data_IF_285014279478
#
_entry.id   IF_285014279478
#
_cell.length_a   1.000
_cell.length_b   1.000
_cell.length_c   1.000
_cell.angle_alpha   90.00
_cell.angle_beta   90.00
_cell.angle_gamma   90.00
#
_symmetry.space_group_name_H-M   'P 1'
#
loop_
_entity.id
_entity.type
_entity.pdbx_description
1 polymer ?
#
# COMPACT_ATOMS: atom_id res chain seq x y z
N UNK A 1 0.25 3.51 6.05
CA UNK A 1 -0.02 1.93 6.86
C UNK A 1 -0.38 1.03 5.75
N UNK A 2 0.03 -0.42 6.76
CA UNK A 2 -0.15 -1.33 5.96
C UNK A 2 -1.67 -2.04 6.28
N UNK A 3 -2.34 -2.47 5.08
CA UNK A 3 -3.48 -3.18 4.84
C UNK A 3 -3.23 -4.46 5.69
N UNK A 4 -3.92 -4.51 6.46
CA UNK A 4 -3.54 -5.81 7.57
C UNK A 4 -4.13 -7.30 7.33
N UNK A 5 -3.35 -8.47 7.22
CA UNK A 5 -3.91 -9.49 7.04
C UNK A 5 -4.69 -10.15 8.10
N UNK A 6 -5.93 -10.36 8.26
CA UNK A 6 -6.44 -10.68 9.86
C UNK A 6 -6.76 -12.16 9.73
N UNK A 7 -6.65 -12.53 8.88
CA UNK A 7 -6.82 -14.58 8.60
C UNK A 7 -5.36 -14.91 7.62
N UNK A 8 -4.73 -16.04 8.41
CA UNK A 8 -3.49 -16.30 7.19
C UNK A 8 -4.42 -17.62 5.79
N UNK A 9 -6.18 -17.87 6.48
CA UNK A 9 -6.50 -18.58 5.60
C UNK A 9 -7.01 -17.77 3.96
N UNK A 10 -6.93 -16.71 4.32
CA UNK A 10 -7.07 -15.49 3.00
C UNK A 10 -6.19 -14.92 2.26
N UNK A 11 -5.95 -15.12 0.93
CA UNK A 11 -4.65 -15.21 0.65
C UNK A 11 -3.92 -13.47 0.04
N UNK A 12 -4.75 -12.62 1.15
CA UNK A 12 -4.30 -11.21 1.10
C UNK A 12 -2.91 -10.70 0.85
N UNK A 13 -1.68 -10.85 -0.28
CA UNK A 13 -0.45 -10.66 0.21
C UNK A 13 -0.48 -9.00 0.83
N UNK A 14 0.45 -8.75 2.12
CA UNK A 14 0.38 -7.40 2.32
C UNK A 14 0.75 -6.42 1.67
N UNK A 15 -0.28 -5.07 1.52
CA UNK A 15 0.14 -4.11 0.67
C UNK A 15 0.08 -3.09 1.30
N UNK A 16 1.13 -2.18 1.35
CA UNK A 16 0.93 -0.97 2.01
C UNK A 16 0.17 0.29 1.43
N UNK A 17 -0.78 0.42 1.99
CA UNK A 17 -1.85 1.91 1.43
C UNK A 17 -1.69 3.02 2.31
N UNK A 18 -1.93 4.41 1.97
CA UNK A 18 -2.38 5.17 2.59
C UNK A 18 -3.64 4.94 3.13
N UNK A 19 -3.53 5.17 4.59
CA UNK A 19 -4.70 4.88 5.40
C UNK A 19 -5.98 6.24 4.94
N UNK A 20 -7.14 5.27 4.20
CA UNK A 20 -8.56 6.31 4.07
C UNK A 20 -9.40 5.30 4.25
N UNK A 21 -11.02 5.47 3.78
CA UNK A 21 -12.38 4.88 4.05
C UNK A 21 -11.94 3.59 3.78
N UNK A 22 -11.23 3.44 2.06
CA UNK A 22 -11.11 1.87 1.91
C UNK A 22 -10.53 0.78 2.30
N UNK A 23 -9.67 1.72 3.43
CA UNK A 23 -9.09 0.84 4.23
C UNK A 23 -10.02 -0.04 5.69
N UNK A 24 -10.76 1.31 5.99
CA UNK A 24 -11.50 0.68 7.03
C UNK A 24 -12.78 -0.32 6.32
N UNK A 25 -12.56 -0.08 5.36
CA UNK A 25 -13.79 -1.00 4.22
C UNK A 25 -13.25 -2.33 4.34
N UNK A 26 -12.08 -2.26 4.25
CA UNK A 26 -11.34 -3.84 3.89
C UNK A 26 -11.18 -4.62 4.76
N UNK A 27 -11.14 -4.36 6.41
CA UNK A 27 -11.10 -4.76 7.34
C UNK A 27 -12.23 -5.17 7.52
N UNK A 28 -13.47 -4.38 7.63
CA UNK A 28 -14.88 -4.95 7.72
C UNK A 28 -15.20 -5.88 6.96
N UNK A 29 -15.22 -5.87 5.74
CA UNK A 29 -15.47 -7.28 4.27
C UNK A 29 -14.40 -8.62 4.85
N UNK A 30 -13.04 -8.44 5.02
CA UNK A 30 -12.44 -9.47 6.02
C UNK A 30 -13.10 -10.06 7.01
N UNK A 31 -13.49 -9.08 7.62
CA UNK A 31 -13.76 -9.61 9.08
C UNK A 31 -15.62 -10.70 9.06
N UNK A 32 -16.21 -9.68 7.66
CA UNK A 32 -17.11 -10.77 7.64
C UNK A 32 -17.03 -11.68 6.74
N UNK A 33 -16.43 -12.25 5.87
CA UNK A 33 -15.77 -12.91 4.82
C UNK A 33 -15.30 -14.06 5.94
N UNK A 34 -14.33 -13.87 6.96
CA UNK A 34 -14.06 -14.34 7.87
C UNK A 34 -15.13 -15.49 8.80
N UNK A 35 -16.36 -14.43 9.01
CA UNK A 35 -17.19 -15.01 9.70
C UNK A 35 -18.04 -15.67 9.07
N UNK A 36 -18.29 -15.42 8.22
CA UNK A 36 -18.82 -16.64 6.59
C UNK A 36 -18.48 -17.94 6.65
N UNK A 37 -16.78 -17.70 6.68
CA UNK A 37 -15.82 -18.77 6.66
C UNK A 37 -16.16 -19.85 7.88
N UNK A 38 -16.11 -19.16 8.78
CA UNK A 38 -16.29 -19.82 10.46
C UNK A 38 -17.37 -20.61 10.68
N UNK A 39 -18.58 -19.72 10.26
CA UNK A 39 -20.04 -20.89 9.85
C UNK A 39 -19.80 -21.56 9.13
N UNK A 40 -18.91 -21.72 8.00
CA UNK A 40 -19.43 -22.44 6.91
C UNK A 40 -20.33 -22.09 6.30
N UNK A 41 -20.53 -21.07 5.97
CA UNK A 41 -21.61 -20.36 5.15
C UNK A 41 -21.25 -20.18 3.57
N UNK A 42 -19.65 -20.36 3.60
CA UNK A 42 -19.36 -19.71 2.28
C UNK A 42 -18.11 -21.35 2.27
N UNK A 43 -17.60 -21.87 1.22
CA UNK A 43 -16.11 -22.64 1.01
C UNK A 43 -14.78 -22.03 1.37
N UNK A 44 -13.46 -21.99 1.67
CA UNK A 44 -12.42 -21.45 1.53
C UNK A 44 -12.30 -20.70 -0.07
N UNK A 45 -12.54 -21.33 -1.42
CA UNK A 45 -12.54 -21.01 -2.41
C UNK A 45 -13.23 -19.75 -2.59
N UNK A 46 -14.46 -19.92 -1.93
CA UNK A 46 -15.21 -18.71 -2.15
C UNK A 46 -15.08 -17.42 -1.14
N UNK A 47 -14.49 -17.50 -0.31
CA UNK A 47 -14.11 -16.34 0.81
C UNK A 47 -12.62 -15.67 -0.03
N UNK A 48 -11.32 -16.31 -0.52
CA UNK A 48 -10.79 -15.94 -0.94
C UNK A 48 -11.21 -15.16 -2.07
N UNK A 49 -11.99 -15.64 -3.03
CA UNK A 49 -12.45 -15.05 -3.96
C UNK A 49 -13.36 -13.59 -3.86
N UNK A 50 -13.81 -13.37 -2.85
CA UNK A 50 -14.36 -12.33 -2.19
C UNK A 50 -13.72 -11.39 -1.80
N UNK A 51 -12.42 -11.85 -1.08
CA UNK A 51 -11.39 -10.81 -0.73
C UNK A 51 -10.61 -10.30 -1.90
N UNK A 52 -10.31 -10.72 -3.10
CA UNK A 52 -9.77 -10.43 -4.43
C UNK A 52 -10.85 -10.20 -4.81
N UNK A 53 -11.93 -10.04 -4.90
CA UNK A 53 -13.12 -9.21 -5.68
C UNK A 53 -12.93 -7.55 -5.17
N UNK A 54 -12.83 -7.56 -3.86
CA UNK A 54 -13.52 -6.69 -2.80
C UNK A 54 -11.68 -5.75 -2.96
N UNK A 55 -10.93 -6.18 -3.14
CA UNK A 55 -9.54 -5.63 -3.37
C UNK A 55 -9.27 -4.54 -4.74
N UNK A 56 -9.52 -5.94 -5.97
CA UNK A 56 -9.78 -5.69 -7.49
C UNK A 56 -10.38 -4.19 -7.56
N UNK A 57 -11.73 -3.86 -7.04
CA UNK A 57 -12.78 -2.99 -7.35
C UNK A 57 -12.41 -1.94 -6.45
N UNK A 58 -11.71 -1.87 -5.43
CA UNK A 58 -11.17 -1.00 -4.24
C UNK A 58 -9.21 -0.37 -5.35
N UNK A 59 -9.17 -1.12 -6.25
CA UNK A 59 -7.85 -0.13 -6.81
C UNK A 59 -8.06 0.36 -7.74
N UNK A 60 -9.32 -0.48 -8.86
CA UNK A 60 -10.22 0.45 -9.64
C UNK A 60 -10.69 1.50 -9.81
N UNK A 61 -11.29 1.75 -8.24
CA UNK A 61 -11.45 3.43 -7.75
C UNK A 61 -11.01 4.58 -7.66
N UNK A 62 -9.66 3.76 -7.08
CA UNK A 62 -8.21 4.81 -6.84
C UNK A 62 -7.89 5.36 -8.62
N UNK A 63 -7.99 4.08 -9.24
CA UNK A 63 -6.79 4.24 -10.84
C UNK A 63 -7.70 4.81 -11.08
N UNK A 64 -9.02 4.69 -11.62
CA UNK A 64 -9.79 5.06 -12.89
C UNK A 64 -10.31 6.27 -12.74
N UNK A 65 -11.24 6.40 -11.18
CA UNK A 65 -12.33 7.03 -10.99
C UNK A 65 -11.75 8.12 -10.19
N UNK A 66 -10.54 8.33 -9.91
CA UNK A 66 -9.64 9.18 -9.04
C UNK A 66 -9.81 9.21 -7.75
N UNK A 67 -10.80 8.43 -6.97
CA UNK A 67 -11.68 8.36 -5.76
C UNK A 67 -10.98 7.99 -4.64
N UNK A 68 -10.08 9.15 -4.42
CA UNK A 68 -8.51 8.90 -3.37
C UNK A 68 -9.39 8.36 -1.88
N UNK A 69 -10.69 8.92 -1.51
CA UNK A 69 -11.47 8.14 -0.42
C UNK A 69 -12.03 6.89 -0.11
N UNK A 70 -12.14 6.39 -1.21
CA UNK A 70 -13.27 4.66 -1.23
C UNK A 70 -12.27 3.97 -2.22
N UNK A 71 -11.05 4.23 -2.79
CA UNK A 71 -10.13 4.19 -3.33
C UNK A 71 -8.68 3.33 -2.59
N UNK A 72 -8.33 2.19 -3.11
CA UNK A 72 -7.18 1.79 -2.29
C UNK A 72 -6.31 2.58 -3.16
N UNK A 73 -5.46 3.21 -2.28
CA UNK A 73 -4.13 3.87 -2.80
C UNK A 73 -2.66 3.04 -2.10
N UNK A 74 -2.60 2.58 -3.29
CA UNK A 74 -1.04 1.69 -2.69
C UNK A 74 -0.05 2.66 -2.66
N UNK A 75 0.86 2.40 -1.81
CA UNK A 75 2.43 3.23 -1.33
C UNK A 75 3.44 2.70 -0.80
N UNK A 76 4.59 2.62 -1.33
CA UNK A 76 5.54 2.72 -0.48
C UNK A 76 6.49 3.38 0.26
N UNK A 77 6.94 2.78 1.19
CA UNK A 77 7.97 3.12 2.27
C UNK A 77 8.18 4.40 2.18
N UNK A 78 8.87 5.24 1.30
CA UNK A 78 9.36 6.51 1.21
C UNK A 78 8.36 7.13 1.06
N UNK A 79 7.10 6.50 0.74
CA UNK A 79 5.63 7.73 0.38
C UNK A 79 5.88 9.12 1.24
N UNK A 80 6.09 8.61 2.71
CA UNK A 80 5.79 10.38 3.79
C UNK A 80 7.70 11.25 3.57
N UNK A 81 8.55 10.33 2.55
CA UNK A 81 9.42 11.81 2.18
C UNK A 81 9.01 12.49 1.24
N UNK A 82 8.11 12.44 0.11
CA UNK A 82 7.61 13.04 -0.67
C UNK A 82 6.80 14.00 -0.50
N UNK A 83 7.36 15.22 -0.80
CA UNK A 83 6.90 16.78 0.16
C UNK A 83 5.75 17.64 -0.82
N UNK A 84 6.28 17.49 -2.07
CA UNK A 84 5.80 18.29 -3.33
C UNK A 84 6.30 17.60 -4.02
N UNK A 85 4.90 18.13 -5.56
CA UNK A 85 5.02 17.98 -7.17
C UNK A 85 6.31 17.93 -7.92
N UNK A 86 7.10 17.21 -8.19
CA UNK A 86 8.44 17.66 -8.79
C UNK A 86 7.93 17.69 -10.29
N UNK A 87 9.18 18.32 -11.35
CA UNK A 87 9.41 17.37 -12.66
C UNK A 87 10.43 16.31 -12.32
N UNK A 88 10.32 15.70 -13.32
CA UNK A 88 11.19 14.52 -13.23
C UNK A 88 12.88 14.62 -13.48
N UNK A 89 12.96 16.28 -13.87
CA UNK A 89 14.28 16.16 -13.78
C UNK A 89 14.77 17.30 -12.64
N UNK A 90 14.29 17.48 -11.92
CA UNK A 90 14.23 18.29 -10.22
C UNK A 90 14.95 17.29 -9.70
N UNK A 91 13.33 16.17 -9.78
CA UNK A 91 13.79 14.67 -8.71
C UNK A 91 15.36 13.84 -8.86
N UNK A 92 15.63 13.78 -10.57
CA UNK A 92 16.89 13.25 -10.52
C UNK A 92 18.21 14.07 -10.02
N UNK A 93 17.76 15.69 -10.38
CA UNK A 93 19.01 16.51 -10.11
C UNK A 93 19.03 16.77 -8.30
N UNK A 94 18.15 16.33 -7.82
CA UNK A 94 18.00 16.15 -6.23
C UNK A 94 18.73 15.01 -5.79
N UNK A 95 18.52 13.91 -6.26
CA UNK A 95 19.01 12.52 -6.20
C UNK A 95 20.52 12.39 -6.36
N UNK A 96 20.87 13.20 -7.35
CA UNK A 96 22.37 13.17 -7.62
C UNK A 96 23.08 14.23 -6.31
N UNK A 97 22.43 15.57 -6.45
CA UNK A 97 23.13 16.24 -5.28
C UNK A 97 23.06 15.36 -4.12
N UNK A 98 22.14 14.48 -3.84
CA UNK A 98 22.19 13.90 -2.29
C UNK A 98 23.54 13.05 -2.10
N UNK A 99 23.41 12.27 -3.21
CA UNK A 99 24.60 11.17 -3.69
C UNK A 99 26.05 11.55 -3.41
N UNK A 100 26.49 12.78 -4.26
CA UNK A 100 27.71 13.40 -4.27
C UNK A 100 27.47 13.85 -2.85
N UNK A 101 26.94 14.53 -1.72
CA UNK A 101 27.33 14.98 -0.73
C UNK A 101 27.46 14.03 0.33
N UNK A 102 26.90 12.96 -0.14
CA UNK A 102 26.79 11.56 0.73
C UNK A 102 28.20 10.91 0.90
N UNK A 103 29.08 11.08 -0.40
CA UNK A 103 30.37 10.36 -1.07
C UNK A 103 31.44 11.23 -0.51
N UNK A 104 31.25 12.62 -0.12
CA UNK A 104 32.16 13.13 0.01
C UNK A 104 31.87 13.11 1.96
N UNK A 105 30.83 12.74 2.49
CA UNK A 105 30.85 12.91 3.58
C UNK A 105 31.54 11.30 4.59
N UNK A 106 31.39 10.38 3.48
CA UNK A 106 32.02 9.18 3.82
C UNK A 106 33.27 9.11 3.64
N UNK A 107 34.17 9.89 2.26
CA UNK A 107 35.40 9.97 2.22
C UNK A 107 35.80 10.85 3.58
N UNK A 108 35.12 11.66 4.22
CA UNK A 108 36.54 12.39 5.17
C UNK A 108 36.11 11.08 6.55
N UNK A 109 34.87 10.73 6.53
CA UNK A 109 35.33 9.50 7.80
C UNK A 109 36.50 8.49 7.84
N UNK A 110 37.06 8.44 6.24
CA UNK A 110 38.06 7.05 5.89
C UNK A 110 39.12 7.87 6.63
N UNK A 111 39.40 9.23 6.23
CA UNK A 111 40.66 9.85 6.49
C UNK A 111 41.10 10.53 7.36
N UNK A 112 39.91 10.41 8.67
CA UNK A 112 39.81 10.81 9.98
C UNK A 112 40.44 9.20 10.75
#
# INVERSE_FOLDING_TARGET
KISVKLDNRLPVIPVRAIENNATQLFIEEQKKVINQLDNKKVSLGEAQLKIEHFWAGSLRKAVINGDIENGSLMAGQSVSLVKKKQKVKEIFEEILNQAEKQLIIERKSINE
#
